data_IF_836106808711
#
_entry.id   IF_836106808711
#
_cell.length_a   1.000
_cell.length_b   1.000
_cell.length_c   1.000
_cell.angle_alpha   90.00
_cell.angle_beta   90.00
_cell.angle_gamma   90.00
#
_symmetry.space_group_name_H-M   'P 1'
#
loop_
_entity.id
_entity.type
_entity.pdbx_description
1 polymer ?
#
# COMPACT_ATOMS: atom_id res chain seq x y z
N UNK A 1 -13.75 -17.53 18.30
CA UNK A 1 -13.32 -16.19 17.85
C UNK A 1 -13.35 -15.00 18.38
N UNK A 2 -11.81 -14.47 19.19
CA UNK A 2 -12.25 -12.99 19.58
C UNK A 2 -12.61 -12.70 18.87
N UNK A 3 -13.23 -11.15 19.03
CA UNK A 3 -13.67 -10.17 18.08
C UNK A 3 -12.94 -8.99 19.04
N UNK A 4 -12.58 -7.42 18.16
CA UNK A 4 -12.34 -6.70 18.00
C UNK A 4 -13.22 -5.82 17.60
N UNK A 5 -13.96 -4.65 18.23
CA UNK A 5 -14.74 -3.82 18.07
C UNK A 5 -13.69 -2.05 17.99
N UNK A 6 -13.95 -1.82 16.41
CA UNK A 6 -13.15 -1.02 16.09
C UNK A 6 -14.18 0.42 16.01
N UNK A 7 -13.96 1.73 15.63
CA UNK A 7 -14.96 3.03 15.44
C UNK A 7 -15.24 2.82 13.68
N UNK A 8 -16.33 3.15 13.32
CA UNK A 8 -16.52 3.02 11.82
C UNK A 8 -15.58 4.25 10.96
N UNK A 9 -14.67 5.08 11.65
CA UNK A 9 -13.58 6.06 10.75
C UNK A 9 -12.64 5.50 10.89
N UNK A 10 -11.88 4.69 11.96
CA UNK A 10 -10.75 3.74 12.07
C UNK A 10 -10.98 2.46 10.84
N UNK A 11 -12.28 2.22 10.82
CA UNK A 11 -12.31 0.88 9.55
C UNK A 11 -12.55 1.79 8.23
N UNK A 12 -12.94 3.11 8.24
CA UNK A 12 -12.88 3.24 6.73
C UNK A 12 -11.74 4.11 6.37
N UNK A 13 -11.23 4.65 7.31
CA UNK A 13 -8.94 4.87 7.48
C UNK A 13 -8.40 3.24 7.01
N UNK A 14 -8.36 2.46 7.46
CA UNK A 14 -8.09 1.16 7.10
C UNK A 14 -8.33 0.38 6.01
N UNK A 15 -10.08 0.64 5.55
CA UNK A 15 -10.27 0.19 4.05
C UNK A 15 -9.72 1.28 3.19
N UNK A 16 -9.41 2.59 3.44
CA UNK A 16 -8.96 3.38 2.46
C UNK A 16 -7.56 2.95 1.96
N UNK A 17 -6.43 2.66 3.11
CA UNK A 17 -5.17 2.53 2.68
C UNK A 17 -4.89 1.14 2.37
N UNK A 18 -5.60 0.19 2.76
CA UNK A 18 -5.43 -1.28 2.09
C UNK A 18 -6.34 -1.00 0.81
N UNK A 19 -7.09 -0.73 0.52
CA UNK A 19 -7.65 -0.66 -0.69
C UNK A 19 -6.42 0.03 -2.34
N UNK A 20 -6.35 1.33 -1.73
CA UNK A 20 -4.82 2.30 -2.55
C UNK A 20 -3.60 1.27 -2.22
N UNK A 21 -3.16 0.18 -1.58
CA UNK A 21 -2.41 -0.46 -1.50
C UNK A 21 -1.55 -1.09 -2.88
N UNK A 22 -2.58 -1.72 -3.42
CA UNK A 22 -2.32 -1.68 -4.85
C UNK A 22 -1.65 -0.96 -5.81
N UNK A 23 -2.09 0.11 -6.18
CA UNK A 23 -1.18 0.77 -6.74
C UNK A 23 -0.18 1.69 -6.35
N UNK A 24 -0.24 1.64 -4.82
CA UNK A 24 1.36 2.61 -4.16
C UNK A 24 2.18 1.18 -4.26
N UNK A 25 1.87 -0.53 -4.85
CA UNK A 25 3.12 -1.27 -4.78
C UNK A 25 3.08 -1.05 -6.08
N UNK A 26 2.10 -0.81 -6.90
CA UNK A 26 2.70 -0.90 -8.38
C UNK A 26 3.36 0.44 -9.25
N UNK A 27 3.50 1.47 -7.99
CA UNK A 27 3.84 2.75 -8.40
C UNK A 27 5.42 2.51 -7.91
N UNK A 28 5.44 1.91 -6.95
CA UNK A 28 6.94 1.41 -6.29
C UNK A 28 7.86 0.36 -6.94
N UNK A 29 7.13 -0.63 -7.63
CA UNK A 29 7.79 -1.62 -8.67
C UNK A 29 8.29 -0.50 -9.86
N UNK A 30 7.49 -0.02 -10.29
CA UNK A 30 7.87 1.31 -11.77
C UNK A 30 8.87 2.10 -11.36
N UNK A 31 9.32 2.72 -10.37
CA UNK A 31 10.47 3.32 -9.75
C UNK A 31 11.80 2.77 -9.25
N UNK A 32 11.30 1.88 -8.89
CA UNK A 32 11.90 0.72 -7.92
C UNK A 32 12.23 -0.89 -8.61
N UNK A 33 12.55 -0.62 -9.84
CA UNK A 33 12.37 -2.38 -10.45
C UNK A 33 13.00 -3.02 -9.88
N UNK A 34 14.51 -2.43 -9.44
CA UNK A 34 15.69 -3.35 -8.62
C UNK A 34 15.47 -3.76 -7.18
N UNK A 35 14.25 -2.79 -6.56
CA UNK A 35 14.02 -2.17 -5.32
C UNK A 35 15.07 -1.49 -4.57
N UNK A 36 14.84 -0.34 -3.69
CA UNK A 36 15.23 0.80 -3.79
C UNK A 36 15.74 -0.02 -1.71
N UNK A 37 14.81 -0.81 -1.43
CA UNK A 37 14.86 -1.59 0.00
C UNK A 37 14.74 -2.59 -0.19
N UNK A 38 14.82 -3.88 0.56
CA UNK A 38 14.55 -5.35 1.02
C UNK A 38 13.17 -4.79 1.41
N UNK A 39 12.46 -4.87 0.64
CA UNK A 39 10.60 -4.98 1.45
C UNK A 39 10.04 -6.21 1.71
N UNK A 40 10.40 -5.94 3.55
CA UNK A 40 10.05 -7.23 4.24
C UNK A 40 8.54 -8.08 3.61
N UNK A 41 7.59 -7.34 3.31
CA UNK A 41 6.23 -7.08 3.23
C UNK A 41 5.66 -8.31 1.64
N UNK A 42 6.66 -8.26 1.04
CA UNK A 42 6.70 -8.96 -0.48
C UNK A 42 6.00 -9.86 -0.27
N UNK A 43 5.91 -11.07 0.63
CA UNK A 43 4.98 -12.31 0.68
C UNK A 43 3.57 -11.88 0.77
N UNK A 44 3.43 -11.24 1.54
CA UNK A 44 2.22 -10.40 2.47
C UNK A 44 1.17 -9.93 0.65
N UNK A 45 1.84 -9.19 0.33
CA UNK A 45 1.56 -8.23 -0.90
C UNK A 45 1.48 -8.96 -1.87
N UNK A 46 2.11 -10.35 -2.32
CA UNK A 46 1.66 -11.02 -3.40
C UNK A 46 0.43 -11.45 -2.83
N UNK A 47 0.50 -12.18 -1.76
CA UNK A 47 -0.87 -13.00 -1.42
C UNK A 47 -2.32 -12.19 -1.50
N UNK A 48 -2.07 -10.86 -0.83
CA UNK A 48 -3.49 -10.15 -1.06
C UNK A 48 -3.75 -10.04 -2.20
N UNK A 49 -2.70 -9.25 -3.30
CA UNK A 49 -2.89 -8.97 -4.60
C UNK A 49 -3.06 -9.85 -5.41
N UNK A 50 -2.58 -11.40 -5.42
CA UNK A 50 -2.92 -12.36 -6.23
C UNK A 50 -4.46 -12.86 -6.03
N UNK A 51 -4.94 -12.91 -5.17
CA UNK A 51 -6.33 -13.42 -4.20
C UNK A 51 -7.67 -13.57 -4.35
N UNK A 52 -7.92 -12.03 -4.79
CA UNK A 52 -9.21 -11.58 -4.45
C UNK A 52 -9.00 -11.41 -2.97
N UNK A 53 -7.73 -11.40 -2.27
CA UNK A 53 -7.69 -11.49 -0.59
C UNK A 53 -8.44 -9.74 0.26
N UNK A 54 -8.13 -8.69 -0.59
CA UNK A 54 -9.39 -7.58 -0.23
C UNK A 54 -10.67 -7.83 -0.20
N UNK A 55 -11.25 -8.26 -1.36
CA UNK A 55 -12.50 -8.58 -1.11
C UNK A 55 -13.01 -9.59 -0.16
N UNK A 56 -11.91 -10.64 0.14
CA UNK A 56 -12.64 -11.31 1.10
C UNK A 56 -12.36 -10.52 2.52
N UNK A 57 -11.31 -10.00 2.97
CA UNK A 57 -11.18 -9.23 3.96
C UNK A 57 -12.42 -8.12 4.53
N UNK A 58 -12.90 -7.36 3.38
CA UNK A 58 -14.28 -7.06 3.40
C UNK A 58 -15.59 -7.24 3.32
N UNK A 59 -15.72 -8.40 2.98
CA UNK A 59 -16.89 -9.21 3.07
C UNK A 59 -17.23 -9.61 4.63
N UNK A 60 -15.87 -10.21 4.94
CA UNK A 60 -16.46 -10.36 6.76
C UNK A 60 -16.22 -8.93 7.90
N UNK A 61 -15.96 -7.90 7.38
CA UNK A 61 -16.17 -6.77 7.69
C UNK A 61 -17.46 -6.15 7.44
N UNK A 62 -17.81 -6.28 6.41
CA UNK A 62 -18.99 -5.36 6.16
C UNK A 62 -20.73 -6.40 6.92
N UNK A 63 -20.18 -7.54 7.43
CA UNK A 63 -22.09 -8.39 7.97
C UNK A 63 -21.54 -7.84 9.48
N UNK A 64 -20.57 -6.84 9.97
CA UNK A 64 -21.05 -6.76 11.52
C UNK A 64 -21.01 -5.15 12.29
N UNK A 65 -22.10 -4.35 11.42
CA UNK A 65 -22.20 -2.96 11.82
C UNK A 65 -23.12 -2.54 12.83
N UNK A 66 -23.07 -2.20 13.88
CA UNK A 66 -23.65 -1.87 14.92
C UNK A 66 -23.35 -0.24 15.34
N UNK A 67 -24.71 0.41 15.08
CA UNK A 67 -24.84 1.26 15.53
C UNK A 67 -23.30 2.62 14.49
N UNK A 68 -22.71 3.48 15.26
CA UNK A 68 -21.50 3.80 15.00
C UNK A 68 -20.15 2.95 14.96
N UNK A 69 -20.25 1.49 15.19
CA UNK A 69 -18.62 0.63 15.55
C UNK A 69 -19.03 -0.51 14.58
N UNK A 70 -18.06 -0.88 14.38
CA UNK A 70 -17.71 -2.10 13.30
C UNK A 70 -16.91 -3.22 14.47
N UNK A 71 -17.48 -4.14 14.09
CA UNK A 71 -16.91 -5.61 14.93
C UNK A 71 -16.48 -6.43 14.06
N UNK A 72 -15.05 -6.80 14.31
CA UNK A 72 -14.29 -7.67 13.26
C UNK A 72 -13.66 -8.60 14.24
N UNK A 73 -13.28 -10.13 13.14
CA UNK A 73 -12.70 -11.14 13.92
C UNK A 73 -11.15 -10.47 13.92
N UNK A 74 -10.77 -10.87 15.10
CA UNK A 74 -9.05 -9.75 15.75
C UNK A 74 -8.20 -10.61 14.56
N UNK A 75 -8.54 -11.57 13.69
CA UNK A 75 -7.64 -11.67 12.80
C UNK A 75 -7.44 -10.83 11.53
N UNK A 76 -8.59 -10.44 11.17
CA UNK A 76 -8.88 -9.40 10.01
C UNK A 76 -8.56 -8.25 10.57
N UNK A 77 -9.02 -7.74 11.58
CA UNK A 77 -8.58 -6.91 11.99
C UNK A 77 -6.82 -6.29 11.99
N UNK A 78 -6.25 -7.08 12.38
CA UNK A 78 -4.55 -7.32 12.17
C UNK A 78 -4.28 -7.23 11.15
N UNK A 79 -4.44 -7.88 10.00
CA UNK A 79 -4.28 -8.08 8.51
C UNK A 79 -4.63 -7.00 7.91
N UNK A 80 -6.04 -5.99 8.77
CA UNK A 80 -6.25 -4.76 7.92
C UNK A 80 -5.34 -3.63 8.44
N UNK A 81 -4.64 -3.72 9.24
CA UNK A 81 -3.83 -3.08 9.98
C UNK A 81 -2.27 -2.99 9.60
N UNK A 82 -1.98 -4.25 9.62
CA UNK A 82 -0.90 -4.65 8.99
C UNK A 82 -0.65 -4.69 7.64
N UNK A 83 -1.54 -4.38 6.52
CA UNK A 83 -1.52 -4.18 5.12
C UNK A 83 -1.75 -2.23 5.05
N UNK A 84 -2.57 -1.85 6.09
CA UNK A 84 -2.41 -0.48 5.70
C UNK A 84 -1.10 0.37 6.43
N UNK A 85 -0.52 -0.39 7.33
CA UNK A 85 0.83 -0.04 7.70
C UNK A 85 1.39 0.29 6.69
N UNK A 86 1.72 -1.42 5.88
CA UNK A 86 2.32 -1.14 4.69
C UNK A 86 2.20 -0.04 3.68
N UNK A 87 1.06 -0.37 3.33
CA UNK A 87 0.48 1.04 2.41
C UNK A 87 1.28 2.46 2.10
N UNK A 88 0.81 2.37 4.17
CA UNK A 88 1.93 4.57 4.33
C UNK A 88 3.74 4.20 4.52
N UNK A 89 4.04 3.11 4.81
CA UNK A 89 5.28 2.97 4.84
C UNK A 89 5.95 2.78 3.09
N UNK A 90 5.28 2.21 2.44
CA UNK A 90 5.72 2.20 0.65
C UNK A 90 5.72 3.82 0.39
N UNK A 91 4.73 4.57 0.59
CA UNK A 91 4.12 6.26 0.40
C UNK A 91 5.15 6.81 1.00
N UNK A 92 5.57 6.64 1.95
CA UNK A 92 6.70 7.60 2.77
C UNK A 92 8.00 6.73 1.49
N UNK A 93 8.24 5.66 1.56
CA UNK A 93 9.74 5.61 0.61
C UNK A 93 9.29 6.04 -0.58
N UNK A 94 8.16 6.37 -1.17
CA UNK A 94 7.46 7.10 -2.36
C UNK A 94 8.16 8.50 -2.49
N UNK A 95 7.66 8.84 -1.32
CA UNK A 95 8.06 10.48 -1.20
C UNK A 95 9.45 10.79 -1.26
N UNK A 96 9.58 10.26 -0.41
CA UNK A 96 11.35 10.07 0.15
C UNK A 96 12.15 8.87 -0.50
N UNK A 97 12.24 8.65 -1.28
CA UNK A 97 13.54 8.14 -2.14
C UNK A 97 14.66 8.00 -1.52
N UNK A 98 15.48 7.03 -1.70
CA UNK A 98 17.11 7.29 -1.49
C UNK A 98 17.59 8.24 -2.24
N UNK A 99 18.91 8.90 -1.72
CA UNK A 99 19.56 9.76 -2.78
C UNK A 99 20.34 8.82 -3.70
N UNK A 100 20.13 9.62 -5.12
CA UNK A 100 20.84 8.73 -6.32
C UNK A 100 19.73 7.82 -6.82
N UNK A 101 18.32 7.63 -6.27
CA UNK A 101 17.25 7.05 -7.17
C UNK A 101 16.64 7.48 -8.67
N UNK A 102 16.93 8.55 -8.40
CA UNK A 102 16.48 8.64 -9.87
C UNK A 102 17.76 8.39 -10.97
N UNK A 103 17.64 7.42 -11.87
CA UNK A 103 18.54 7.43 -12.68
C UNK A 103 18.26 8.88 -13.69
N UNK A 104 19.78 8.95 -14.14
CA UNK A 104 20.03 10.21 -15.28
C UNK A 104 19.40 9.74 -16.23
N UNK A 105 18.58 9.36 -16.77
CA UNK A 105 18.12 9.15 -18.12
C UNK A 105 17.22 10.08 -18.74
N UNK A 106 16.93 11.33 -17.75
CA UNK A 106 16.32 12.85 -18.17
C UNK A 106 17.90 13.89 -18.36
N UNK A 107 18.70 13.11 -18.63
CA UNK A 107 19.80 13.83 -19.17
C UNK A 107 19.03 14.50 -21.16
N UNK A 108 18.56 15.58 -21.10
CA UNK A 108 18.10 16.29 -22.34
C UNK A 108 19.80 16.08 -23.38
N UNK A 109 19.21 15.72 -24.17
CA UNK A 109 20.27 15.68 -25.67
C UNK A 109 20.57 17.22 -25.63
N UNK A 110 22.02 17.52 -25.91
CA UNK A 110 22.39 18.89 -26.26
C UNK A 110 21.81 19.57 -27.64
N UNK A 111 20.90 20.54 -27.15
CA UNK A 111 20.80 21.08 -28.32
C UNK A 111 21.79 21.32 -28.91
N UNK A 112 22.57 21.39 -30.56
CA UNK A 112 22.73 22.02 -30.97
C UNK A 112 22.67 23.38 -30.92
N UNK A 113 23.50 24.12 -30.46
CA UNK A 113 23.86 25.19 -31.10
C UNK A 113 25.66 25.38 -31.25
N UNK A 114 25.87 26.16 -32.91
CA UNK A 114 27.27 26.11 -33.08
C UNK A 114 26.94 26.26 -34.54
N UNK A 115 26.44 26.70 -35.57
CA UNK A 115 26.75 27.67 -36.75
C UNK A 115 26.54 28.98 -36.23
N UNK A 116 27.93 29.38 -36.87
CA UNK A 116 28.32 30.58 -37.71
C UNK A 116 29.86 30.48 -37.69
#
# INVERSE_FOLDING_TARGET
>A
MKKQTITYEEYDRLKQWVNELPWVWQEYQRKAPDGWYEFKYQGILRQFISEEGGDQLFSQARRLRWGKRVRLPKSVYQDMKELADICLELQDVLAYPPFGSFSLTDTEKPRKEGTL
#
